data_IF_296120720225
#
_entry.id   IF_296120720225
#
_cell.length_a   1.000
_cell.length_b   1.000
_cell.length_c   1.000
_cell.angle_alpha   90.00
_cell.angle_beta   90.00
_cell.angle_gamma   90.00
#
_symmetry.space_group_name_H-M   'P 1'
#
loop_
_entity.id
_entity.type
_entity.pdbx_description
1 polymer ?
#
# COMPACT_ATOMS: atom_id res chain seq x y z
N UNK A 1 -13.97 -5.48 -5.42
CA UNK A 1 -12.90 -4.54 -5.73
C UNK A 1 -13.39 -4.06 -7.02
N UNK A 2 -14.20 -4.66 -7.84
CA UNK A 2 -14.14 -3.60 -9.47
C UNK A 2 -15.60 -3.05 -9.53
N UNK A 3 -16.39 -3.26 -8.15
CA UNK A 3 -17.69 -2.35 -8.63
C UNK A 3 -18.01 -1.56 -7.82
N UNK A 4 -16.58 0.01 -6.99
CA UNK A 4 -17.07 0.30 -5.57
C UNK A 4 -15.84 1.26 -6.32
N UNK A 5 -16.21 2.56 -5.94
CA UNK A 5 -15.32 3.66 -5.59
C UNK A 5 -14.74 3.39 -4.43
N UNK A 6 -12.92 3.25 -4.20
CA UNK A 6 -12.30 3.36 -3.39
C UNK A 6 -12.27 4.20 -2.81
N UNK A 7 -13.42 3.63 -1.11
CA UNK A 7 -13.33 4.65 -0.11
C UNK A 7 -11.93 4.40 1.10
N UNK A 8 -11.07 5.14 1.31
CA UNK A 8 -10.08 4.69 2.12
C UNK A 8 -10.72 5.26 3.81
N UNK A 9 -11.86 5.87 3.75
CA UNK A 9 -11.92 6.23 5.30
C UNK A 9 -12.47 4.85 5.88
N UNK A 10 -13.45 4.30 5.09
CA UNK A 10 -14.45 2.86 5.15
C UNK A 10 -13.57 1.51 5.16
N UNK A 11 -12.33 1.40 4.39
CA UNK A 11 -11.75 0.57 3.67
C UNK A 11 -10.56 1.08 4.23
N UNK A 12 -10.11 -0.18 4.80
CA UNK A 12 -8.38 0.02 5.59
C UNK A 12 -7.79 -0.62 4.03
N UNK A 13 -8.31 -1.12 3.33
CA UNK A 13 -7.46 -1.77 2.20
C UNK A 13 -7.63 -0.81 1.48
N UNK A 14 -7.96 0.05 0.85
CA UNK A 14 -8.39 0.93 -0.33
C UNK A 14 -7.38 2.09 0.34
N UNK A 15 -6.99 1.98 1.81
CA UNK A 15 -5.99 3.38 1.78
C UNK A 15 -4.66 2.68 1.65
N UNK A 16 -4.65 1.65 1.46
CA UNK A 16 -3.00 1.12 1.03
C UNK A 16 -2.56 1.45 -0.80
N UNK A 17 -3.26 1.24 -1.65
CA UNK A 17 -3.72 1.55 -2.86
C UNK A 17 -3.52 3.37 -3.01
N UNK A 18 -4.50 3.88 -2.14
CA UNK A 18 -4.29 5.23 -2.11
C UNK A 18 -3.33 6.01 -1.64
N UNK A 19 -2.63 5.47 -0.84
CA UNK A 19 -1.63 6.21 -0.06
C UNK A 19 -0.49 5.74 0.03
N UNK A 20 -0.41 4.72 1.12
CA UNK A 20 0.56 4.03 1.90
C UNK A 20 1.51 3.60 0.57
N UNK A 21 1.11 3.03 -0.49
CA UNK A 21 2.09 2.13 -1.55
C UNK A 21 2.54 3.48 -2.67
N UNK A 22 1.95 4.81 -2.22
CA UNK A 22 2.45 5.92 -3.22
C UNK A 22 3.85 6.76 -2.30
N UNK A 23 3.63 6.79 -1.05
CA UNK A 23 4.71 7.12 -0.52
C UNK A 23 6.12 7.36 -0.51
N UNK A 24 5.97 5.87 -1.42
CA UNK A 24 7.39 6.15 -1.72
C UNK A 24 7.93 6.74 -2.67
N UNK A 25 7.40 7.02 -3.45
CA UNK A 25 7.89 8.09 -4.56
C UNK A 25 7.65 9.49 -4.12
N UNK A 26 6.93 9.63 -2.88
CA UNK A 26 6.85 11.15 -2.58
C UNK A 26 7.94 11.44 -1.32
N UNK A 27 8.84 10.56 -1.47
CA UNK A 27 9.89 10.87 -0.35
C UNK A 27 11.44 11.97 -1.04
N UNK A 28 11.94 13.14 -0.20
CA UNK A 28 12.24 13.94 -0.83
C UNK A 28 13.53 13.71 -0.94
N UNK A 29 14.27 12.99 -0.18
CA UNK A 29 15.23 12.26 -0.03
C UNK A 29 16.14 11.34 -0.49
N UNK A 30 17.20 10.57 -1.05
CA UNK A 30 17.76 9.25 -1.67
C UNK A 30 17.52 8.39 -0.29
N UNK A 31 17.77 8.85 0.60
CA UNK A 31 18.00 7.45 1.97
C UNK A 31 16.46 7.77 2.35
N UNK A 32 15.59 8.52 1.76
CA UNK A 32 13.72 8.38 2.33
C UNK A 32 13.54 7.21 1.02
N UNK A 33 13.68 7.60 -0.05
CA UNK A 33 13.37 6.91 -1.15
C UNK A 33 13.80 5.56 -1.04
N UNK A 34 14.89 4.97 -0.24
CA UNK A 34 15.65 3.79 -0.16
C UNK A 34 15.16 3.35 0.67
N UNK A 35 14.90 3.64 1.79
CA UNK A 35 13.58 3.04 2.70
C UNK A 35 12.57 2.84 2.70
N UNK A 36 11.88 4.02 2.45
CA UNK A 36 10.84 3.52 1.73
C UNK A 36 10.48 2.78 0.38
N UNK A 37 11.12 2.14 -0.21
CA UNK A 37 11.31 1.43 -0.49
C UNK A 37 11.50 -0.05 -0.25
N UNK A 38 11.79 -0.30 0.58
CA UNK A 38 12.28 -1.22 1.16
C UNK A 38 10.67 -1.55 2.24
N UNK A 39 10.20 -0.33 2.68
CA UNK A 39 8.78 -1.07 3.75
C UNK A 39 7.63 -1.01 3.24
N UNK A 40 8.10 -0.44 1.39
CA UNK A 40 6.63 -0.50 0.57
C UNK A 40 6.24 -2.29 0.39
N UNK A 41 7.77 -2.56 -0.13
CA UNK A 41 7.55 -4.53 -0.05
C UNK A 41 6.82 -5.69 0.96
N UNK A 42 7.31 -4.89 2.09
CA UNK A 42 6.56 -5.61 2.86
C UNK A 42 5.13 -5.45 3.49
N UNK A 43 4.84 -3.96 3.05
CA UNK A 43 3.14 -4.00 3.14
C UNK A 43 2.60 -4.45 1.40
N UNK A 44 3.26 -4.62 0.17
CA UNK A 44 3.02 -5.84 -0.65
C UNK A 44 2.59 -7.29 -0.53
N UNK A 45 3.88 -7.75 0.23
CA UNK A 45 4.26 -9.04 0.99
C UNK A 45 2.78 -9.47 1.44
N UNK A 46 2.34 -8.65 2.86
CA UNK A 46 1.40 -8.75 3.76
C UNK A 46 -0.46 -8.81 2.62
N UNK A 47 -0.33 -8.21 1.65
CA UNK A 47 -1.27 -7.73 0.87
C UNK A 47 -1.51 -9.26 -0.11
N UNK A 48 -0.05 -9.45 -0.30
CA UNK A 48 -0.44 -10.98 -1.10
C UNK A 48 -0.88 -12.17 -0.16
N UNK A 49 -0.15 -11.85 1.21
CA UNK A 49 -0.99 -13.22 2.14
C UNK A 49 -2.32 -12.92 2.75
N UNK A 50 -2.56 -11.63 3.00
CA UNK A 50 -4.29 -11.31 2.73
C UNK A 50 -5.05 -11.98 1.79
N UNK A 51 -4.54 -11.49 0.78
CA UNK A 51 -5.34 -11.79 -0.22
C UNK A 51 -5.32 -13.39 -0.13
N UNK A 52 -4.46 -14.60 0.18
CA UNK A 52 -4.80 -15.92 -0.33
C UNK A 52 -5.40 -16.74 1.24
N UNK A 53 -5.61 -15.62 2.50
CA UNK A 53 -6.27 -16.14 3.72
C UNK A 53 -7.21 -15.40 3.26
N UNK A 54 -7.94 -15.20 2.38
CA UNK A 54 -9.08 -14.27 2.10
C UNK A 54 -10.04 -15.37 0.78
N UNK A 55 -8.82 -16.00 0.15
CA UNK A 55 -9.65 -17.09 -0.68
C UNK A 55 -9.93 -18.19 -0.71
#
# INVERSE_FOLDING_TARGET
CKNRIPDDEIWALDHFYRKLLKLESLMNTKSGKIEAKKRTKVLKDFLNELKKEIQ
#
